data_IF_778277845473
#
_entry.id   IF_778277845473
#
_cell.length_a   1.000
_cell.length_b   1.000
_cell.length_c   1.000
_cell.angle_alpha   90.00
_cell.angle_beta   90.00
_cell.angle_gamma   90.00
#
_symmetry.space_group_name_H-M   'P 1'
#
loop_
_entity.id
_entity.type
_entity.pdbx_description
1 polymer ?
2 non-polymer ?
3 non-polymer ?
4 water ?
#
# COMPACT_ATOMS: atom_id res chain seq x y z
N UNK A 18 9.49 9.59 7.04
CA UNK A 18 8.93 10.76 7.67
C UNK A 18 7.71 11.29 6.94
N UNK A 19 7.94 12.13 5.93
CA UNK A 19 6.83 12.76 5.22
C UNK A 19 5.92 11.74 4.55
N UNK A 20 4.63 12.09 4.44
CA UNK A 20 3.64 11.28 3.76
C UNK A 20 3.83 11.36 2.26
N UNK A 21 3.58 10.25 1.59
CA UNK A 21 3.66 10.22 0.13
C UNK A 21 2.40 9.59 -0.42
N UNK A 22 1.86 10.19 -1.49
CA UNK A 22 0.72 9.60 -2.17
C UNK A 22 0.95 9.75 -3.67
N UNK A 23 1.14 8.63 -4.36
CA UNK A 23 1.49 8.70 -5.79
C UNK A 23 0.21 8.75 -6.58
N UNK A 24 -0.43 9.94 -6.60
CA UNK A 24 -1.80 10.06 -7.10
C UNK A 24 -1.97 9.56 -8.54
N UNK A 25 -1.15 10.05 -9.46
CA UNK A 25 -1.39 9.66 -10.84
C UNK A 25 -1.15 8.14 -11.03
N UNK A 26 -0.13 7.58 -10.38
CA UNK A 26 0.12 6.14 -10.57
C UNK A 26 -1.05 5.34 -10.00
N UNK A 27 -1.59 5.79 -8.87
CA UNK A 27 -2.71 5.06 -8.26
C UNK A 27 -3.95 5.13 -9.13
N UNK A 28 -4.30 6.33 -9.57
CA UNK A 28 -5.52 6.41 -10.38
C UNK A 28 -5.38 5.72 -11.74
N UNK A 29 -4.19 5.72 -12.34
CA UNK A 29 -4.10 5.06 -13.65
C UNK A 29 -4.14 3.54 -13.50
N UNK A 30 -3.39 3.00 -12.56
CA UNK A 30 -3.38 1.54 -12.40
C UNK A 30 -4.77 1.06 -11.95
N UNK A 31 -5.44 1.85 -11.13
CA UNK A 31 -6.77 1.48 -10.64
C UNK A 31 -7.80 1.54 -11.74
N UNK A 32 -7.79 2.61 -12.52
CA UNK A 32 -8.78 2.73 -13.62
C UNK A 32 -8.57 1.60 -14.65
N UNK A 33 -7.30 1.23 -14.88
CA UNK A 33 -7.00 0.22 -15.88
C UNK A 33 -7.43 -1.18 -15.41
N UNK A 34 -7.16 -1.53 -14.14
CA UNK A 34 -7.50 -2.90 -13.69
C UNK A 34 -8.99 -3.04 -13.42
N UNK A 35 -9.60 -1.98 -12.91
CA UNK A 35 -10.91 -2.12 -12.29
C UNK A 35 -12.08 -1.54 -13.06
N UNK A 36 -11.92 -1.35 -14.36
CA UNK A 36 -13.12 -1.22 -15.15
C UNK A 36 -13.14 0.00 -16.02
N UNK A 37 -12.54 1.09 -15.53
CA UNK A 37 -12.85 2.39 -16.14
C UNK A 37 -12.33 2.46 -17.56
N UNK A 38 -11.17 1.86 -17.82
CA UNK A 38 -10.59 1.95 -19.15
C UNK A 38 -11.40 1.21 -20.21
N UNK A 39 -12.10 0.13 -19.85
CA UNK A 39 -12.94 -0.53 -20.85
C UNK A 39 -14.44 -0.31 -20.65
N UNK A 40 -14.76 0.78 -19.94
CA UNK A 40 -16.10 1.33 -19.97
C UNK A 40 -17.03 0.66 -19.00
N UNK A 41 -16.45 -0.02 -18.01
CA UNK A 41 -17.25 -0.59 -16.92
C UNK A 41 -17.12 0.35 -15.72
N UNK A 42 -17.81 1.47 -15.81
CA UNK A 42 -17.65 2.55 -14.89
C UNK A 42 -18.18 2.16 -13.52
N UNK A 43 -19.23 1.36 -13.48
CA UNK A 43 -19.81 0.98 -12.19
C UNK A 43 -18.91 0.02 -11.43
N UNK A 44 -18.24 -0.86 -12.16
CA UNK A 44 -17.29 -1.77 -11.53
C UNK A 44 -16.18 -0.95 -10.87
N UNK A 45 -15.77 0.14 -11.52
CA UNK A 45 -14.68 0.95 -10.98
C UNK A 45 -15.13 1.63 -9.69
N UNK A 46 -16.36 2.17 -9.71
CA UNK A 46 -16.95 2.76 -8.52
C UNK A 46 -17.01 1.79 -7.36
N UNK A 47 -17.37 0.55 -7.66
CA UNK A 47 -17.47 -0.48 -6.63
C UNK A 47 -16.13 -0.77 -6.02
N UNK A 48 -15.10 -0.80 -6.86
CA UNK A 48 -13.76 -1.03 -6.38
C UNK A 48 -13.38 0.15 -5.47
N UNK A 49 -13.68 1.37 -5.89
CA UNK A 49 -13.31 2.54 -5.07
C UNK A 49 -14.03 2.43 -3.73
N UNK A 50 -15.31 2.07 -3.76
CA UNK A 50 -16.08 1.92 -2.52
C UNK A 50 -15.55 0.84 -1.61
N UNK A 51 -15.21 -0.32 -2.19
CA UNK A 51 -14.70 -1.42 -1.37
C UNK A 51 -13.36 -1.03 -0.74
N UNK A 52 -12.50 -0.34 -1.52
CA UNK A 52 -11.20 0.11 -0.99
C UNK A 52 -11.43 1.12 0.13
N UNK A 53 -12.30 2.09 -0.11
CA UNK A 53 -12.69 3.00 0.97
C UNK A 53 -13.17 2.30 2.25
N UNK A 54 -13.97 1.26 2.12
CA UNK A 54 -14.50 0.58 3.29
C UNK A 54 -13.36 -0.05 4.08
N UNK A 55 -12.38 -0.62 3.38
CA UNK A 55 -11.21 -1.23 4.04
C UNK A 55 -10.40 -0.12 4.73
N UNK A 56 -10.22 1.03 4.06
CA UNK A 56 -9.45 2.15 4.64
C UNK A 56 -10.16 2.69 5.87
N UNK A 57 -11.48 2.82 5.77
CA UNK A 57 -12.28 3.32 6.91
C UNK A 57 -12.07 2.42 8.12
N UNK A 58 -12.10 1.10 7.91
CA UNK A 58 -12.00 0.19 9.07
C UNK A 58 -10.63 0.29 9.74
N UNK A 59 -9.58 0.41 8.93
CA UNK A 59 -8.20 0.52 9.42
C UNK A 59 -8.06 1.83 10.18
N UNK A 60 -8.60 2.90 9.61
CA UNK A 60 -8.50 4.22 10.26
C UNK A 60 -9.27 4.25 11.55
N UNK A 61 -10.47 3.64 11.58
CA UNK A 61 -11.25 3.60 12.81
C UNK A 61 -10.55 2.79 13.88
N UNK A 62 -9.89 1.71 13.45
CA UNK A 62 -9.20 0.84 14.40
C UNK A 62 -8.05 1.63 15.03
N UNK A 63 -7.29 2.31 14.19
CA UNK A 63 -6.13 3.06 14.68
C UNK A 63 -6.57 4.20 15.60
N UNK A 64 -7.54 4.98 15.15
CA UNK A 64 -7.95 6.15 15.91
C UNK A 64 -8.70 5.75 17.17
N UNK A 65 -9.31 4.56 17.13
CA UNK A 65 -10.10 4.09 18.25
C UNK A 65 -9.21 3.73 19.42
N UNK A 66 -7.97 3.34 19.12
CA UNK A 66 -7.01 2.90 20.12
C UNK A 66 -6.00 3.97 20.49
N UNK A 67 -6.13 5.16 19.91
CA UNK A 67 -4.99 6.08 19.97
C UNK A 67 -4.70 6.58 21.38
N UNK A 68 -5.66 6.40 22.29
CA UNK A 68 -5.54 6.84 23.68
C UNK A 68 -4.89 5.79 24.58
N UNK A 69 -4.55 4.64 24.00
CA UNK A 69 -3.91 3.60 24.79
C UNK A 69 -2.41 3.86 24.89
N UNK A 70 -1.83 3.56 26.05
CA UNK A 70 -0.38 3.63 26.16
C UNK A 70 0.26 2.44 25.47
N UNK A 71 1.14 2.72 24.54
CA UNK A 71 1.87 1.64 23.87
C UNK A 71 3.35 1.92 23.78
N UNK A 72 3.87 2.79 24.65
CA UNK A 72 5.29 3.13 24.62
C UNK A 72 5.68 4.27 23.65
N UNK A 73 4.75 4.73 22.81
CA UNK A 73 5.04 5.91 21.98
C UNK A 73 4.84 7.23 22.75
N UNK A 74 5.47 8.30 22.28
CA UNK A 74 5.36 9.62 22.90
C UNK A 74 4.34 10.44 22.14
N UNK A 75 4.22 10.14 20.85
CA UNK A 75 3.34 10.90 19.99
C UNK A 75 2.02 10.15 19.82
N UNK A 76 0.92 10.90 19.82
CA UNK A 76 -0.40 10.32 19.61
C UNK A 76 -0.74 10.31 18.14
N UNK A 77 -1.15 9.15 17.64
CA UNK A 77 -1.49 9.01 16.24
C UNK A 77 -2.60 9.96 15.79
N UNK A 78 -2.66 10.24 14.51
CA UNK A 78 -3.75 11.04 13.94
C UNK A 78 -3.98 10.70 12.48
N UNK A 79 -4.79 11.49 11.78
CA UNK A 79 -5.18 11.06 10.44
C UNK A 79 -4.05 11.26 9.41
N UNK A 80 -3.00 11.97 9.78
CA UNK A 80 -1.87 12.17 8.86
C UNK A 80 -0.65 11.37 9.33
N UNK A 81 -0.87 10.33 10.13
CA UNK A 81 0.19 9.45 10.57
C UNK A 81 0.65 8.58 9.41
N UNK A 82 -0.30 8.21 8.56
CA UNK A 82 0.00 7.51 7.31
C UNK A 82 -0.85 8.13 6.23
N UNK A 83 -0.81 7.60 5.01
CA UNK A 83 -1.49 8.28 3.90
C UNK A 83 -2.91 7.77 3.62
N UNK A 84 -3.43 6.95 4.52
CA UNK A 84 -4.71 6.28 4.28
C UNK A 84 -5.88 7.27 4.21
N UNK A 85 -5.83 8.34 5.00
CA UNK A 85 -6.95 9.28 4.94
C UNK A 85 -6.91 10.03 3.61
N UNK A 86 -5.71 10.41 3.19
CA UNK A 86 -5.56 11.06 1.87
C UNK A 86 -6.11 10.14 0.77
N UNK A 87 -5.79 8.85 0.84
CA UNK A 87 -6.26 7.89 -0.19
C UNK A 87 -7.77 7.76 -0.18
N UNK A 88 -8.37 7.81 1.02
CA UNK A 88 -9.83 7.81 1.16
C UNK A 88 -10.48 8.97 0.40
N UNK A 89 -9.91 10.15 0.53
CA UNK A 89 -10.47 11.30 -0.15
C UNK A 89 -10.23 11.15 -1.66
N UNK A 90 -9.05 10.64 -2.05
CA UNK A 90 -8.81 10.40 -3.49
C UNK A 90 -9.89 9.50 -4.10
N UNK A 91 -10.29 8.46 -3.38
CA UNK A 91 -11.32 7.58 -3.94
C UNK A 91 -12.67 8.25 -4.15
N UNK A 92 -13.00 9.25 -3.33
CA UNK A 92 -14.22 10.02 -3.55
C UNK A 92 -14.14 10.75 -4.89
N UNK A 93 -12.98 11.35 -5.20
CA UNK A 93 -12.87 12.14 -6.42
C UNK A 93 -12.98 11.18 -7.59
N UNK A 94 -12.35 10.00 -7.45
CA UNK A 94 -12.39 9.05 -8.56
C UNK A 94 -13.80 8.50 -8.81
N UNK A 95 -14.58 8.31 -7.75
CA UNK A 95 -15.95 7.79 -7.95
C UNK A 95 -16.76 8.85 -8.71
N UNK A 96 -16.59 10.11 -8.33
CA UNK A 96 -17.29 11.21 -9.00
C UNK A 96 -16.85 11.30 -10.45
N UNK A 97 -15.54 11.14 -10.71
CA UNK A 97 -15.04 11.18 -12.08
C UNK A 97 -15.66 10.05 -12.91
N UNK A 98 -15.79 8.86 -12.34
CA UNK A 98 -16.33 7.73 -13.09
C UNK A 98 -17.79 7.98 -13.50
N UNK A 99 -18.55 8.60 -12.61
CA UNK A 99 -19.93 8.95 -12.95
C UNK A 99 -19.91 9.92 -14.10
N UNK A 100 -18.99 10.88 -14.05
CA UNK A 100 -18.90 11.86 -15.12
C UNK A 100 -18.56 11.17 -16.44
N UNK A 101 -17.63 10.22 -16.38
CA UNK A 101 -17.20 9.54 -17.61
C UNK A 101 -18.30 8.69 -18.18
N UNK A 102 -19.11 8.12 -17.30
CA UNK A 102 -20.18 7.28 -17.77
C UNK A 102 -21.18 8.15 -18.51
N UNK A 103 -21.49 9.31 -17.95
CA UNK A 103 -22.45 10.24 -18.57
C UNK A 103 -21.94 10.78 -19.88
N UNK A 104 -20.65 11.13 -19.93
CA UNK A 104 -20.02 11.63 -21.16
C UNK A 104 -20.36 10.69 -22.31
N UNK A 105 -20.33 9.39 -22.00
CA UNK A 105 -20.70 8.33 -22.94
C UNK A 105 -22.21 8.23 -23.15
N UNK A 106 -22.98 8.17 -22.06
CA UNK A 106 -24.43 8.20 -22.14
C UNK A 106 -24.88 9.59 -22.60
N UNK A 107 -24.86 9.79 -23.91
CA UNK A 107 -25.08 11.12 -24.48
C UNK A 107 -26.08 11.07 -25.61
N UNK A 112 -28.71 19.32 -19.88
CA UNK A 112 -29.78 18.52 -19.28
C UNK A 112 -29.21 17.23 -18.72
N UNK A 113 -28.78 16.34 -19.62
CA UNK A 113 -27.90 15.27 -19.18
C UNK A 113 -26.53 15.92 -19.14
N UNK A 114 -26.37 16.97 -19.94
CA UNK A 114 -25.19 17.80 -19.87
C UNK A 114 -25.07 18.47 -18.49
N UNK A 115 -26.20 18.89 -17.90
CA UNK A 115 -26.17 19.50 -16.58
C UNK A 115 -25.69 18.46 -15.57
N UNK A 116 -26.15 17.22 -15.71
CA UNK A 116 -25.69 16.19 -14.79
C UNK A 116 -24.22 15.87 -14.98
N UNK A 117 -23.77 15.92 -16.23
CA UNK A 117 -22.35 15.76 -16.49
C UNK A 117 -21.55 16.82 -15.71
N UNK A 118 -21.99 18.07 -15.86
CA UNK A 118 -21.24 19.18 -15.28
C UNK A 118 -21.30 19.01 -13.78
N UNK A 119 -22.44 18.53 -13.28
CA UNK A 119 -22.57 18.39 -11.83
C UNK A 119 -21.62 17.36 -11.30
N UNK A 120 -21.45 16.25 -12.02
CA UNK A 120 -20.55 15.21 -11.53
C UNK A 120 -19.11 15.68 -11.58
N UNK A 121 -18.77 16.42 -12.64
CA UNK A 121 -17.41 16.94 -12.79
C UNK A 121 -17.12 17.95 -11.68
N UNK A 122 -18.09 18.78 -11.34
CA UNK A 122 -17.84 19.76 -10.30
C UNK A 122 -17.62 19.04 -8.97
N UNK A 123 -18.36 17.96 -8.74
CA UNK A 123 -18.17 17.19 -7.50
C UNK A 123 -16.77 16.56 -7.41
N UNK A 124 -16.27 16.10 -8.54
CA UNK A 124 -14.94 15.47 -8.56
C UNK A 124 -13.95 16.56 -8.21
N UNK A 125 -14.15 17.75 -8.75
CA UNK A 125 -13.26 18.86 -8.48
C UNK A 125 -13.27 19.21 -6.99
N UNK A 126 -14.45 19.20 -6.39
CA UNK A 126 -14.52 19.60 -4.97
C UNK A 126 -13.76 18.59 -4.11
N UNK A 127 -13.87 17.30 -4.44
CA UNK A 127 -13.13 16.27 -3.70
C UNK A 127 -11.64 16.45 -3.88
N UNK A 128 -11.22 16.71 -5.11
CA UNK A 128 -9.79 16.95 -5.35
C UNK A 128 -9.32 18.18 -4.60
N UNK A 129 -10.18 19.20 -4.48
CA UNK A 129 -9.79 20.39 -3.76
C UNK A 129 -9.56 20.06 -2.28
N UNK A 130 -10.40 19.15 -1.74
CA UNK A 130 -10.25 18.68 -0.34
C UNK A 130 -8.90 17.98 -0.16
N UNK A 131 -8.57 17.11 -1.11
CA UNK A 131 -7.31 16.37 -1.06
C UNK A 131 -6.15 17.34 -1.16
N UNK A 132 -6.27 18.32 -2.05
CA UNK A 132 -5.21 19.32 -2.15
C UNK A 132 -5.03 20.13 -0.86
N UNK A 133 -6.13 20.54 -0.22
CA UNK A 133 -6.01 21.28 1.04
C UNK A 133 -5.34 20.41 2.11
N UNK A 134 -5.68 19.12 2.14
CA UNK A 134 -5.08 18.20 3.11
C UNK A 134 -3.59 18.13 2.86
N UNK A 135 -3.20 18.14 1.60
CA UNK A 135 -1.79 17.98 1.26
C UNK A 135 -0.97 19.23 1.53
N UNK A 136 -1.62 20.33 1.91
CA UNK A 136 -0.90 21.55 2.30
C UNK A 136 -0.17 21.38 3.60
N UNK A 137 -0.56 20.36 4.36
CA UNK A 137 0.12 20.03 5.61
C UNK A 137 1.64 19.87 5.44
N UNK A 138 2.42 20.29 6.45
CA UNK A 138 3.87 20.09 6.40
C UNK A 138 4.27 18.62 6.56
N UNK A 139 3.27 17.75 6.73
CA UNK A 139 3.49 16.32 6.92
C UNK A 139 3.62 15.65 5.58
N UNK A 140 3.27 16.38 4.53
CA UNK A 140 3.13 15.78 3.19
C UNK A 140 4.31 16.21 2.32
N UNK A 141 4.90 15.30 1.54
CA UNK A 141 6.10 15.69 0.80
C UNK A 141 5.83 16.56 -0.42
N UNK A 142 6.89 17.20 -0.92
CA UNK A 142 6.79 18.16 -2.01
C UNK A 142 6.19 17.54 -3.24
N UNK A 143 6.57 16.30 -3.50
CA UNK A 143 6.13 15.64 -4.73
C UNK A 143 4.63 15.42 -4.68
N UNK A 144 4.15 15.02 -3.51
CA UNK A 144 2.74 14.74 -3.36
C UNK A 144 1.91 16.01 -3.45
N UNK A 145 2.44 17.13 -2.94
CA UNK A 145 1.75 18.42 -3.11
C UNK A 145 1.58 18.76 -4.58
N UNK A 146 2.62 18.53 -5.38
CA UNK A 146 2.52 18.78 -6.81
C UNK A 146 1.52 17.84 -7.47
N UNK A 147 1.56 16.54 -7.13
CA UNK A 147 0.57 15.61 -7.69
C UNK A 147 -0.85 16.03 -7.38
N UNK A 148 -1.08 16.49 -6.15
CA UNK A 148 -2.43 16.95 -5.79
C UNK A 148 -2.84 18.19 -6.57
N UNK A 149 -1.92 19.15 -6.71
CA UNK A 149 -2.21 20.35 -7.50
C UNK A 149 -2.55 20.01 -8.95
N UNK A 150 -1.79 19.08 -9.50
CA UNK A 150 -1.95 18.64 -10.91
C UNK A 150 -3.28 17.90 -11.11
N UNK A 151 -3.71 17.13 -10.10
CA UNK A 151 -4.94 16.37 -10.22
C UNK A 151 -6.13 17.33 -10.17
N UNK A 152 -6.10 18.28 -9.23
CA UNK A 152 -7.16 19.29 -9.20
C UNK A 152 -7.21 20.07 -10.51
N UNK A 153 -6.04 20.48 -11.01
CA UNK A 153 -6.00 21.23 -12.24
C UNK A 153 -6.61 20.45 -13.40
N UNK A 154 -6.35 19.14 -13.45
CA UNK A 154 -6.85 18.32 -14.54
C UNK A 154 -8.37 18.25 -14.46
N UNK A 155 -8.90 18.04 -13.26
CA UNK A 155 -10.35 17.88 -13.15
C UNK A 155 -11.04 19.23 -13.39
N UNK A 156 -10.40 20.31 -12.91
CA UNK A 156 -10.93 21.65 -13.11
C UNK A 156 -10.94 21.98 -14.61
N UNK A 157 -9.89 21.55 -15.29
CA UNK A 157 -9.81 21.82 -16.71
C UNK A 157 -10.95 21.09 -17.39
N UNK A 158 -11.19 19.84 -17.00
CA UNK A 158 -12.26 19.07 -17.62
C UNK A 158 -13.66 19.70 -17.40
N UNK A 159 -13.90 20.18 -16.20
CA UNK A 159 -15.18 20.86 -15.92
C UNK A 159 -15.35 22.10 -16.82
N UNK A 160 -14.35 22.97 -16.84
CA UNK A 160 -14.42 24.19 -17.65
C UNK A 160 -14.52 23.86 -19.13
N UNK A 161 -13.80 22.84 -19.55
CA UNK A 161 -13.78 22.47 -20.96
C UNK A 161 -15.17 22.02 -21.39
N UNK A 162 -15.81 21.17 -20.60
CA UNK A 162 -17.16 20.70 -20.94
C UNK A 162 -18.20 21.83 -20.84
N UNK A 163 -17.93 22.86 -20.03
CA UNK A 163 -18.81 24.02 -20.01
C UNK A 163 -18.48 25.13 -21.03
N UNK A 164 -17.50 24.85 -21.91
CA UNK A 164 -17.02 25.77 -22.95
C UNK A 164 -16.39 27.05 -22.41
N UNK A 165 -15.91 26.98 -21.18
CA UNK A 165 -15.16 28.10 -20.58
C UNK A 165 -13.72 27.97 -21.05
N UNK A 166 -13.46 28.37 -22.29
CA UNK A 166 -12.24 27.97 -22.98
C UNK A 166 -11.00 28.57 -22.32
N UNK A 167 -11.07 29.84 -21.95
CA UNK A 167 -9.88 30.47 -21.39
C UNK A 167 -9.58 29.90 -20.03
N UNK A 168 -10.62 29.69 -19.22
CA UNK A 168 -10.41 29.07 -17.91
C UNK A 168 -9.93 27.62 -18.04
N UNK A 169 -10.43 26.89 -19.04
CA UNK A 169 -10.01 25.50 -19.26
C UNK A 169 -8.55 25.43 -19.64
N UNK A 170 -8.15 26.29 -20.58
CA UNK A 170 -6.75 26.28 -21.02
C UNK A 170 -5.79 26.68 -19.87
N UNK A 171 -6.23 27.60 -19.00
CA UNK A 171 -5.43 27.95 -17.83
C UNK A 171 -5.19 26.74 -16.93
N UNK A 172 -6.24 25.97 -16.67
CA UNK A 172 -6.12 24.82 -15.80
C UNK A 172 -5.31 23.71 -16.46
N UNK A 173 -5.57 23.44 -17.74
CA UNK A 173 -4.81 22.39 -18.43
C UNK A 173 -3.32 22.76 -18.55
N UNK A 174 -3.02 24.02 -18.80
CA UNK A 174 -1.63 24.48 -18.87
C UNK A 174 -0.93 24.31 -17.52
N UNK A 175 -1.62 24.59 -16.43
CA UNK A 175 -1.07 24.37 -15.09
C UNK A 175 -0.78 22.89 -14.89
N UNK A 176 -1.75 22.06 -15.30
CA UNK A 176 -1.64 20.61 -15.17
C UNK A 176 -0.40 20.12 -15.95
N UNK A 177 -0.33 20.50 -17.24
CA UNK A 177 0.79 20.15 -18.09
C UNK A 177 2.13 20.59 -17.52
N UNK A 178 2.20 21.83 -17.00
CA UNK A 178 3.45 22.34 -16.47
C UNK A 178 3.95 21.50 -15.28
N UNK A 179 3.01 21.13 -14.41
CA UNK A 179 3.36 20.37 -13.22
C UNK A 179 3.77 18.96 -13.60
N UNK A 180 3.02 18.32 -14.48
CA UNK A 180 3.44 16.97 -14.86
C UNK A 180 4.74 16.94 -15.64
N UNK A 181 5.04 17.95 -16.45
CA UNK A 181 6.36 18.04 -17.11
C UNK A 181 7.47 18.17 -16.08
N UNK A 182 7.25 19.03 -15.09
CA UNK A 182 8.17 19.16 -13.96
C UNK A 182 8.40 17.82 -13.22
N UNK A 183 7.34 17.07 -12.94
CA UNK A 183 7.51 15.77 -12.30
C UNK A 183 8.23 14.79 -13.24
N UNK A 184 7.88 14.82 -14.53
CA UNK A 184 8.55 13.93 -15.50
C UNK A 184 10.07 14.22 -15.55
N UNK A 185 10.41 15.50 -15.42
CA UNK A 185 11.79 15.95 -15.54
C UNK A 185 12.59 15.79 -14.26
N UNK A 186 11.98 15.29 -13.20
CA UNK A 186 12.67 15.28 -11.91
C UNK A 186 13.17 13.91 -11.47
N UNK A 187 12.53 12.85 -11.96
CA UNK A 187 12.93 11.52 -11.48
C UNK A 187 13.52 10.62 -12.56
N UNK A 188 13.26 9.32 -12.45
CA UNK A 188 13.85 8.35 -13.38
C UNK A 188 13.19 8.44 -14.74
N UNK A 189 13.92 8.07 -15.79
CA UNK A 189 13.32 7.94 -17.11
C UNK A 189 12.08 7.06 -17.05
N UNK A 190 12.11 6.06 -16.17
CA UNK A 190 11.00 5.14 -16.00
C UNK A 190 9.73 5.79 -15.48
N UNK A 191 9.83 6.58 -14.40
CA UNK A 191 8.66 7.31 -13.91
C UNK A 191 8.18 8.39 -14.88
N UNK A 192 9.08 8.89 -15.72
CA UNK A 192 8.70 9.95 -16.64
C UNK A 192 7.59 9.48 -17.59
N UNK A 193 7.57 8.20 -17.92
CA UNK A 193 6.60 7.72 -18.91
C UNK A 193 5.13 7.99 -18.50
N UNK A 194 4.79 7.72 -17.25
CA UNK A 194 3.46 7.96 -16.75
C UNK A 194 3.07 9.41 -16.89
N UNK A 195 3.97 10.30 -16.45
CA UNK A 195 3.65 11.72 -16.47
C UNK A 195 3.58 12.23 -17.87
N UNK A 196 4.50 11.77 -18.72
CA UNK A 196 4.46 12.22 -20.10
C UNK A 196 3.17 11.79 -20.81
N UNK A 197 2.69 10.59 -20.46
CA UNK A 197 1.45 10.10 -21.07
C UNK A 197 0.25 10.93 -20.62
N UNK A 198 0.30 11.49 -19.41
CA UNK A 198 -0.82 12.28 -18.95
C UNK A 198 -0.78 13.61 -19.68
N UNK A 199 0.41 14.09 -20.02
CA UNK A 199 0.52 15.35 -20.76
C UNK A 199 -0.02 15.11 -22.16
N UNK A 200 0.31 13.96 -22.76
CA UNK A 200 -0.21 13.63 -24.09
C UNK A 200 -1.74 13.65 -24.10
N UNK A 201 -2.33 13.16 -22.99
CA UNK A 201 -3.76 12.94 -22.91
C UNK A 201 -4.53 14.24 -23.01
N UNK A 202 -3.98 15.29 -22.41
CA UNK A 202 -4.70 16.57 -22.39
C UNK A 202 -4.29 17.55 -23.49
N UNK A 203 -3.26 17.20 -24.26
CA UNK A 203 -2.85 18.07 -25.34
C UNK A 203 -3.94 18.38 -26.35
N UNK A 204 -4.74 17.37 -26.78
CA UNK A 204 -5.82 17.75 -27.71
C UNK A 204 -6.82 18.73 -27.12
N UNK A 205 -7.12 18.60 -25.83
CA UNK A 205 -8.00 19.55 -25.19
C UNK A 205 -7.40 20.96 -25.26
N UNK A 206 -6.11 21.07 -25.00
CA UNK A 206 -5.50 22.38 -25.02
C UNK A 206 -5.61 22.95 -26.43
N UNK A 207 -5.29 22.17 -27.45
CA UNK A 207 -5.45 22.66 -28.82
C UNK A 207 -6.88 23.12 -29.12
N UNK A 208 -7.87 22.36 -28.64
CA UNK A 208 -9.26 22.69 -28.97
C UNK A 208 -9.65 24.01 -28.31
N UNK A 209 -9.18 24.21 -27.08
CA UNK A 209 -9.44 25.48 -26.38
C UNK A 209 -8.82 26.62 -27.18
N UNK A 210 -7.57 26.45 -27.57
CA UNK A 210 -6.86 27.55 -28.20
C UNK A 210 -7.55 28.01 -29.46
N UNK A 211 -8.03 27.06 -30.28
CA UNK A 211 -8.68 27.42 -31.55
C UNK A 211 -10.10 27.96 -31.36
N UNK A 212 -10.71 27.65 -30.22
CA UNK A 212 -11.95 28.33 -29.89
C UNK A 212 -11.71 29.77 -29.43
N UNK A 213 -10.60 29.98 -28.74
CA UNK A 213 -10.23 31.31 -28.30
C UNK A 213 -9.81 32.15 -29.51
N UNK A 214 -8.86 31.64 -30.30
CA UNK A 214 -8.46 32.29 -31.54
C UNK A 214 -7.38 33.33 -31.28
N UNK B 17 17.63 5.76 -4.77
CA UNK B 17 16.58 5.94 -3.78
C UNK B 17 15.18 5.65 -4.31
N UNK B 18 15.09 5.21 -5.57
CA UNK B 18 13.82 4.73 -6.10
C UNK B 18 13.71 3.22 -5.84
N UNK B 19 14.37 2.80 -4.77
CA UNK B 19 14.40 1.41 -4.36
C UNK B 19 13.03 0.94 -3.87
N UNK B 20 12.85 -0.36 -3.82
CA UNK B 20 11.63 -0.92 -3.25
C UNK B 20 11.80 -0.93 -1.76
N UNK B 21 10.68 -0.79 -1.06
CA UNK B 21 10.68 -0.84 0.39
C UNK B 21 9.48 -1.70 0.84
N UNK B 22 9.68 -2.51 1.89
CA UNK B 22 8.57 -3.23 2.52
C UNK B 22 8.77 -3.16 4.03
N UNK B 23 7.88 -2.45 4.72
CA UNK B 23 8.02 -2.25 6.16
C UNK B 23 7.43 -3.46 6.87
N UNK B 24 8.16 -4.58 6.82
CA UNK B 24 7.58 -5.86 7.21
C UNK B 24 7.02 -5.87 8.64
N UNK B 25 7.79 -5.41 9.64
CA UNK B 25 7.31 -5.52 11.02
C UNK B 25 6.07 -4.64 11.22
N UNK B 26 6.11 -3.43 10.72
CA UNK B 26 4.97 -2.53 10.77
C UNK B 26 3.70 -3.13 10.16
N UNK B 27 3.84 -3.68 8.96
CA UNK B 27 2.73 -4.31 8.25
C UNK B 27 2.12 -5.48 9.02
N UNK B 28 2.96 -6.41 9.49
CA UNK B 28 2.42 -7.59 10.18
C UNK B 28 1.80 -7.20 11.53
N UNK B 29 2.42 -6.28 12.26
CA UNK B 29 1.91 -5.93 13.60
C UNK B 29 0.56 -5.22 13.50
N UNK B 30 0.44 -4.34 12.52
CA UNK B 30 -0.78 -3.55 12.41
C UNK B 30 -1.92 -4.43 11.89
N UNK B 31 -1.60 -5.28 10.92
CA UNK B 31 -2.54 -6.29 10.40
C UNK B 31 -2.98 -7.30 11.47
N UNK B 32 -2.04 -7.82 12.22
CA UNK B 32 -2.37 -8.80 13.24
C UNK B 32 -3.30 -8.20 14.28
N UNK B 33 -3.01 -6.96 14.70
CA UNK B 33 -3.83 -6.33 15.73
C UNK B 33 -5.24 -6.00 15.27
N UNK B 34 -5.40 -5.60 14.00
CA UNK B 34 -6.74 -5.22 13.54
C UNK B 34 -7.60 -6.46 13.28
N UNK B 35 -6.95 -7.52 12.82
CA UNK B 35 -7.68 -8.65 12.23
C UNK B 35 -7.67 -9.95 13.02
N UNK B 36 -7.69 -9.87 14.34
CA UNK B 36 -8.00 -11.05 15.13
C UNK B 36 -7.11 -11.33 16.33
N UNK B 37 -5.87 -10.85 16.31
CA UNK B 37 -4.93 -11.32 17.33
C UNK B 37 -5.05 -10.62 18.67
N UNK B 38 -5.83 -9.55 18.71
CA UNK B 38 -6.29 -8.98 19.98
C UNK B 38 -6.89 -10.04 20.92
N UNK B 39 -7.53 -11.06 20.36
CA UNK B 39 -8.11 -12.12 21.20
C UNK B 39 -7.77 -13.51 20.67
N UNK B 40 -6.60 -13.63 20.06
CA UNK B 40 -6.11 -14.92 19.61
C UNK B 40 -6.95 -15.57 18.54
N UNK B 41 -7.53 -14.77 17.64
CA UNK B 41 -8.36 -15.34 16.60
C UNK B 41 -7.50 -15.47 15.38
N UNK B 42 -6.68 -16.52 15.40
CA UNK B 42 -5.73 -16.73 14.33
C UNK B 42 -6.45 -17.18 13.06
N UNK B 43 -7.59 -17.85 13.22
CA UNK B 43 -8.39 -18.22 12.07
C UNK B 43 -8.91 -16.97 11.34
N UNK B 44 -9.33 -15.97 12.12
CA UNK B 44 -9.79 -14.73 11.50
C UNK B 44 -8.62 -14.06 10.75
N UNK B 45 -7.45 -14.03 11.38
CA UNK B 45 -6.28 -13.37 10.75
C UNK B 45 -5.86 -14.07 9.45
N UNK B 46 -5.86 -15.39 9.46
CA UNK B 46 -5.49 -16.13 8.27
C UNK B 46 -6.44 -15.81 7.11
N UNK B 47 -7.71 -15.66 7.43
CA UNK B 47 -8.73 -15.31 6.46
C UNK B 47 -8.38 -13.99 5.81
N UNK B 48 -8.05 -13.02 6.65
CA UNK B 48 -7.66 -11.70 6.16
C UNK B 48 -6.46 -11.78 5.21
N UNK B 49 -5.43 -12.54 5.59
CA UNK B 49 -4.22 -12.63 4.78
C UNK B 49 -4.57 -13.25 3.44
N UNK B 50 -5.48 -14.21 3.47
CA UNK B 50 -5.86 -14.92 2.27
C UNK B 50 -6.56 -13.96 1.32
N UNK B 51 -7.47 -13.16 1.85
CA UNK B 51 -8.19 -12.17 1.03
C UNK B 51 -7.24 -11.11 0.47
N UNK B 52 -6.35 -10.58 1.31
CA UNK B 52 -5.29 -9.70 0.78
C UNK B 52 -4.45 -10.32 -0.33
N UNK B 53 -4.04 -11.56 -0.12
CA UNK B 53 -3.20 -12.23 -1.11
C UNK B 53 -3.92 -12.38 -2.43
N UNK B 54 -5.20 -12.68 -2.39
CA UNK B 54 -5.97 -12.83 -3.62
C UNK B 54 -6.05 -11.52 -4.39
N UNK B 55 -6.26 -10.40 -3.68
CA UNK B 55 -6.27 -9.08 -4.33
C UNK B 55 -4.91 -8.83 -4.94
N UNK B 56 -3.85 -9.17 -4.21
CA UNK B 56 -2.48 -8.98 -4.73
C UNK B 56 -2.21 -9.81 -5.97
N UNK B 57 -2.65 -11.08 -5.96
CA UNK B 57 -2.49 -11.93 -7.14
C UNK B 57 -3.20 -11.35 -8.36
N UNK B 58 -4.43 -10.86 -8.19
CA UNK B 58 -5.15 -10.31 -9.34
C UNK B 58 -4.44 -9.08 -9.88
N UNK B 59 -3.96 -8.22 -8.98
CA UNK B 59 -3.19 -7.05 -9.42
C UNK B 59 -1.90 -7.49 -10.14
N UNK B 60 -1.18 -8.49 -9.64
CA UNK B 60 0.07 -8.89 -10.29
C UNK B 60 -0.23 -9.44 -11.66
N UNK B 61 -1.29 -10.22 -11.78
CA UNK B 61 -1.63 -10.77 -13.08
C UNK B 61 -1.99 -9.69 -14.08
N UNK B 62 -2.71 -8.67 -13.62
CA UNK B 62 -3.01 -7.51 -14.46
C UNK B 62 -1.75 -6.76 -14.86
N UNK B 63 -0.88 -6.47 -13.89
CA UNK B 63 0.31 -5.68 -14.22
C UNK B 63 1.22 -6.41 -15.18
N UNK B 64 1.36 -7.72 -15.02
CA UNK B 64 2.29 -8.46 -15.88
C UNK B 64 1.75 -8.56 -17.30
N UNK B 65 0.46 -8.31 -17.48
CA UNK B 65 -0.14 -8.35 -18.81
C UNK B 65 -0.31 -6.99 -19.47
N UNK B 66 -0.16 -5.93 -18.70
CA UNK B 66 -0.54 -4.58 -19.13
C UNK B 66 0.45 -4.05 -20.18
N UNK B 67 -0.10 -3.38 -21.20
CA UNK B 67 0.69 -2.90 -22.34
C UNK B 67 0.35 -1.46 -22.65
N UNK B 68 1.36 -0.71 -23.10
CA UNK B 68 1.15 0.69 -23.46
C UNK B 68 0.31 0.78 -24.73
N UNK B 69 -0.62 1.74 -24.74
CA UNK B 69 -1.55 1.92 -25.86
C UNK B 69 -0.84 2.17 -27.18
N UNK B 70 0.09 3.13 -27.19
CA UNK B 70 0.75 3.54 -28.44
C UNK B 70 1.78 2.53 -28.97
N UNK B 71 2.76 2.18 -28.15
CA UNK B 71 3.91 1.36 -28.59
C UNK B 71 3.65 -0.13 -28.43
N UNK B 72 2.62 -0.50 -27.68
CA UNK B 72 2.33 -1.91 -27.44
C UNK B 72 3.32 -2.57 -26.49
N UNK B 73 4.28 -1.79 -25.98
CA UNK B 73 5.29 -2.36 -25.08
C UNK B 73 4.73 -2.69 -23.70
N UNK B 74 5.27 -3.75 -23.10
CA UNK B 74 4.92 -4.06 -21.72
C UNK B 74 5.12 -2.84 -20.81
N UNK B 75 4.19 -2.63 -19.88
CA UNK B 75 4.24 -1.49 -18.97
C UNK B 75 5.17 -1.78 -17.81
N UNK B 76 5.10 -3.01 -17.30
CA UNK B 76 5.86 -3.44 -16.14
C UNK B 76 6.80 -4.58 -16.52
N UNK B 77 8.11 -4.33 -16.53
CA UNK B 77 9.05 -5.31 -17.08
C UNK B 77 9.19 -6.56 -16.21
N UNK B 78 9.13 -6.41 -14.89
CA UNK B 78 9.21 -7.60 -14.03
C UNK B 78 8.48 -7.48 -12.69
N UNK B 79 8.64 -8.49 -11.85
CA UNK B 79 7.86 -8.56 -10.62
C UNK B 79 8.40 -7.60 -9.56
N UNK B 80 9.51 -6.92 -9.87
CA UNK B 80 10.16 -6.09 -8.86
C UNK B 80 10.17 -4.58 -9.18
N UNK B 81 9.21 -4.12 -9.99
CA UNK B 81 9.07 -2.69 -10.22
C UNK B 81 8.22 -2.05 -9.11
N UNK B 82 7.54 -2.90 -8.33
CA UNK B 82 6.89 -2.42 -7.09
C UNK B 82 6.97 -3.48 -6.03
N UNK B 83 6.47 -3.21 -4.83
CA UNK B 83 6.64 -4.22 -3.77
C UNK B 83 5.55 -5.27 -3.66
N UNK B 84 4.66 -5.35 -4.64
CA UNK B 84 3.50 -6.25 -4.50
C UNK B 84 3.81 -7.75 -4.48
N UNK B 85 4.81 -8.18 -5.23
CA UNK B 85 5.17 -9.59 -5.18
C UNK B 85 5.81 -9.92 -3.84
N UNK B 86 6.63 -9.00 -3.32
CA UNK B 86 7.20 -9.18 -2.01
C UNK B 86 6.08 -9.31 -0.98
N UNK B 87 5.05 -8.50 -1.13
CA UNK B 87 3.94 -8.52 -0.19
C UNK B 87 3.13 -9.81 -0.32
N UNK B 88 3.02 -10.33 -1.55
CA UNK B 88 2.33 -11.60 -1.74
C UNK B 88 3.03 -12.75 -0.99
N UNK B 89 4.36 -12.77 -1.01
CA UNK B 89 5.12 -13.83 -0.33
C UNK B 89 4.98 -13.60 1.19
N UNK B 90 5.03 -12.35 1.61
CA UNK B 90 4.86 -12.10 3.06
C UNK B 90 3.48 -12.62 3.53
N UNK B 91 2.43 -12.42 2.75
CA UNK B 91 1.12 -12.99 3.13
C UNK B 91 1.15 -14.51 3.20
N UNK B 92 1.96 -15.17 2.37
CA UNK B 92 1.99 -16.63 2.39
C UNK B 92 2.62 -17.02 3.71
N UNK B 93 3.66 -16.29 4.11
CA UNK B 93 4.34 -16.58 5.37
C UNK B 93 3.38 -16.37 6.53
N UNK B 94 2.69 -15.25 6.52
CA UNK B 94 1.80 -14.88 7.63
C UNK B 94 0.66 -15.86 7.71
N UNK B 95 0.15 -16.31 6.56
CA UNK B 95 -0.95 -17.27 6.54
C UNK B 95 -0.55 -18.60 7.16
N UNK B 96 0.64 -19.11 6.77
CA UNK B 96 1.16 -20.38 7.31
C UNK B 96 1.40 -20.23 8.82
N UNK B 97 1.96 -19.09 9.22
CA UNK B 97 2.25 -18.91 10.64
C UNK B 97 0.97 -18.83 11.47
N UNK B 98 -0.03 -18.10 10.99
CA UNK B 98 -1.26 -17.99 11.73
C UNK B 98 -1.97 -19.35 11.84
N UNK B 99 -1.82 -20.16 10.80
CA UNK B 99 -2.42 -21.49 10.76
C UNK B 99 -1.72 -22.34 11.77
N UNK B 100 -0.40 -22.18 11.86
CA UNK B 100 0.37 -22.93 12.85
C UNK B 100 -0.06 -22.54 14.25
N UNK B 101 -0.34 -21.26 14.46
CA UNK B 101 -0.67 -20.82 15.81
C UNK B 101 -2.10 -21.25 16.20
N UNK B 102 -2.99 -21.33 15.21
CA UNK B 102 -4.31 -21.88 15.43
C UNK B 102 -4.17 -23.34 15.85
N UNK B 103 -3.34 -24.06 15.11
CA UNK B 103 -3.18 -25.49 15.37
C UNK B 103 -2.53 -25.72 16.73
N UNK B 104 -1.65 -24.81 17.14
CA UNK B 104 -1.04 -24.96 18.43
C UNK B 104 -2.09 -24.87 19.53
N UNK B 105 -3.06 -23.97 19.35
CA UNK B 105 -4.15 -23.86 20.33
C UNK B 105 -4.91 -25.18 20.38
N UNK B 106 -5.17 -25.77 19.22
CA UNK B 106 -5.95 -27.00 19.14
C UNK B 106 -5.18 -28.22 19.64
N UNK B 107 -3.85 -28.20 19.48
CA UNK B 107 -2.98 -29.36 19.78
C UNK B 107 -2.74 -29.46 21.28
N UNK B 108 -2.98 -28.35 21.97
CA UNK B 108 -3.00 -28.32 23.43
C UNK B 108 -3.82 -29.48 23.97
N UNK B 109 -4.92 -29.79 23.28
CA UNK B 109 -5.85 -30.83 23.71
C UNK B 109 -5.98 -31.98 22.69
N UNK B 110 -5.64 -31.69 21.43
CA UNK B 110 -5.68 -32.66 20.35
C UNK B 110 -4.26 -32.94 19.86
N UNK B 111 -3.57 -33.90 20.47
CA UNK B 111 -2.18 -34.15 20.09
C UNK B 111 -1.99 -34.54 18.62
N UNK B 112 -3.02 -35.11 17.99
CA UNK B 112 -2.96 -35.48 16.57
C UNK B 112 -2.71 -34.28 15.66
N UNK B 113 -2.94 -33.07 16.17
CA UNK B 113 -2.77 -31.88 15.35
C UNK B 113 -1.33 -31.40 15.25
N UNK B 114 -0.45 -32.03 16.03
CA UNK B 114 0.94 -31.60 16.04
C UNK B 114 1.67 -31.72 14.69
N UNK B 115 1.45 -32.81 13.93
CA UNK B 115 2.02 -32.94 12.59
C UNK B 115 1.64 -31.71 11.75
N UNK B 116 0.35 -31.40 11.75
CA UNK B 116 -0.14 -30.32 10.92
C UNK B 116 0.41 -28.98 11.43
N UNK B 117 0.47 -28.80 12.75
CA UNK B 117 1.14 -27.63 13.34
C UNK B 117 2.57 -27.47 12.80
N UNK B 118 3.37 -28.53 12.96
CA UNK B 118 4.79 -28.46 12.58
C UNK B 118 4.98 -28.21 11.09
N UNK B 119 4.06 -28.74 10.27
CA UNK B 119 4.15 -28.59 8.82
C UNK B 119 3.90 -27.15 8.41
N UNK B 120 2.92 -26.53 9.06
CA UNK B 120 2.59 -25.16 8.72
C UNK B 120 3.66 -24.21 9.20
N UNK B 121 4.24 -24.47 10.37
CA UNK B 121 5.29 -23.59 10.88
C UNK B 121 6.54 -23.64 10.01
N UNK B 122 6.90 -24.83 9.54
CA UNK B 122 7.99 -24.96 8.63
C UNK B 122 7.68 -24.23 7.32
N UNK B 123 6.46 -24.38 6.84
CA UNK B 123 6.01 -23.67 5.65
C UNK B 123 6.22 -22.16 5.82
N UNK B 124 5.91 -21.62 7.00
CA UNK B 124 6.08 -20.18 7.21
C UNK B 124 7.54 -19.76 7.07
N UNK B 125 8.44 -20.54 7.66
CA UNK B 125 9.88 -20.25 7.56
C UNK B 125 10.31 -20.27 6.10
N UNK B 126 9.77 -21.25 5.38
CA UNK B 126 10.15 -21.39 3.96
C UNK B 126 9.75 -20.16 3.15
N UNK B 127 8.56 -19.64 3.40
CA UNK B 127 8.11 -18.44 2.70
C UNK B 127 8.92 -17.23 3.12
N UNK B 128 9.30 -17.20 4.39
CA UNK B 128 10.10 -16.07 4.87
C UNK B 128 11.49 -16.13 4.18
N UNK B 129 12.04 -17.34 4.02
CA UNK B 129 13.32 -17.52 3.34
C UNK B 129 13.23 -17.03 1.89
N UNK B 130 12.12 -17.37 1.25
CA UNK B 130 11.87 -16.93 -0.14
C UNK B 130 11.83 -15.41 -0.16
N UNK B 131 11.14 -14.79 0.81
CA UNK B 131 11.04 -13.33 0.80
C UNK B 131 12.42 -12.74 1.03
N UNK B 132 13.17 -13.31 1.95
CA UNK B 132 14.51 -12.78 2.25
C UNK B 132 15.41 -12.83 1.02
N UNK B 133 15.29 -13.88 0.21
CA UNK B 133 16.15 -13.99 -0.93
C UNK B 133 15.72 -12.97 -1.98
N UNK B 134 14.41 -12.77 -2.12
CA UNK B 134 13.93 -11.74 -3.05
C UNK B 134 14.47 -10.37 -2.65
N UNK B 135 14.55 -10.13 -1.35
CA UNK B 135 15.00 -8.81 -0.89
C UNK B 135 16.50 -8.60 -1.09
N UNK B 136 17.23 -9.68 -1.42
CA UNK B 136 18.65 -9.53 -1.72
C UNK B 136 18.88 -8.82 -3.07
N UNK B 137 17.79 -8.64 -3.83
CA UNK B 137 17.83 -7.92 -5.08
C UNK B 137 18.38 -6.52 -4.89
N UNK B 138 19.17 -6.06 -5.86
CA UNK B 138 19.80 -4.75 -5.75
C UNK B 138 18.80 -3.60 -5.90
N UNK B 139 17.57 -3.93 -6.29
CA UNK B 139 16.49 -2.92 -6.27
C UNK B 139 15.82 -2.70 -4.94
N UNK B 140 16.08 -3.59 -3.98
CA UNK B 140 15.44 -3.49 -2.67
C UNK B 140 16.33 -2.72 -1.70
N UNK B 141 15.76 -1.78 -0.94
CA UNK B 141 16.59 -0.94 -0.08
C UNK B 141 17.21 -1.69 1.10
N UNK B 142 18.24 -1.11 1.72
CA UNK B 142 18.98 -1.79 2.78
C UNK B 142 18.14 -2.06 4.04
N UNK B 143 17.23 -1.14 4.37
CA UNK B 143 16.39 -1.31 5.56
C UNK B 143 15.49 -2.52 5.40
N UNK B 144 15.00 -2.76 4.18
CA UNK B 144 14.07 -3.88 3.95
C UNK B 144 14.81 -5.20 4.01
N UNK B 145 16.05 -5.18 3.57
CA UNK B 145 16.86 -6.38 3.67
C UNK B 145 16.97 -6.74 5.16
N UNK B 146 17.20 -5.74 6.01
CA UNK B 146 17.30 -6.04 7.43
C UNK B 146 15.98 -6.57 7.95
N UNK B 147 14.86 -5.94 7.55
CA UNK B 147 13.53 -6.37 7.96
C UNK B 147 13.27 -7.84 7.60
N UNK B 148 13.60 -8.20 6.36
CA UNK B 148 13.31 -9.55 5.87
C UNK B 148 14.18 -10.58 6.63
N UNK B 149 15.42 -10.23 6.91
CA UNK B 149 16.31 -11.15 7.61
C UNK B 149 15.84 -11.35 9.06
N UNK B 150 15.40 -10.26 9.70
CA UNK B 150 14.85 -10.33 11.05
C UNK B 150 13.57 -11.16 11.10
N UNK B 151 12.74 -11.08 10.07
CA UNK B 151 11.49 -11.84 10.05
C UNK B 151 11.77 -13.33 9.90
N UNK B 152 12.72 -13.66 9.03
CA UNK B 152 13.07 -15.06 8.86
C UNK B 152 13.64 -15.61 10.15
N UNK B 153 14.50 -14.84 10.81
CA UNK B 153 15.08 -15.29 12.06
C UNK B 153 14.00 -15.51 13.13
N UNK B 154 13.02 -14.62 13.21
CA UNK B 154 11.92 -14.81 14.16
C UNK B 154 11.20 -16.15 13.90
N UNK B 155 10.76 -16.37 12.68
CA UNK B 155 10.03 -17.59 12.39
C UNK B 155 10.88 -18.85 12.50
N UNK B 156 12.14 -18.79 12.03
CA UNK B 156 13.10 -19.88 12.33
C UNK B 156 13.21 -20.20 13.82
N UNK B 157 13.30 -19.16 14.66
CA UNK B 157 13.33 -19.39 16.09
C UNK B 157 12.07 -20.09 16.58
N UNK B 158 10.93 -19.67 16.05
CA UNK B 158 9.66 -20.25 16.48
C UNK B 158 9.57 -21.71 16.11
N UNK B 159 9.96 -22.05 14.88
CA UNK B 159 9.95 -23.44 14.44
C UNK B 159 10.89 -24.29 15.28
N UNK B 160 12.10 -23.78 15.54
CA UNK B 160 13.09 -24.53 16.33
C UNK B 160 12.64 -24.73 17.77
N UNK B 161 11.98 -23.70 18.31
CA UNK B 161 11.44 -23.71 19.66
C UNK B 161 10.35 -24.79 19.79
N UNK B 162 9.51 -24.88 18.77
CA UNK B 162 8.43 -25.85 18.82
C UNK B 162 9.00 -27.27 18.72
N UNK B 163 10.13 -27.44 18.02
CA UNK B 163 10.82 -28.73 17.96
C UNK B 163 11.73 -29.00 19.16
N UNK B 164 11.72 -28.09 20.13
CA UNK B 164 12.60 -28.18 21.29
C UNK B 164 14.08 -28.28 20.94
N UNK B 165 14.47 -27.65 19.83
CA UNK B 165 15.87 -27.55 19.49
C UNK B 165 16.40 -26.24 20.07
N UNK B 166 16.76 -26.28 21.35
CA UNK B 166 16.97 -25.04 22.12
C UNK B 166 18.13 -24.18 21.65
N UNK B 167 19.27 -24.79 21.34
CA UNK B 167 20.45 -24.04 20.86
C UNK B 167 20.22 -23.41 19.49
N UNK B 168 19.65 -24.18 18.56
CA UNK B 168 19.37 -23.63 17.25
C UNK B 168 18.32 -22.51 17.35
N UNK B 169 17.36 -22.64 18.29
CA UNK B 169 16.32 -21.61 18.47
C UNK B 169 16.91 -20.31 19.01
N UNK B 170 17.78 -20.44 20.00
CA UNK B 170 18.38 -19.26 20.61
C UNK B 170 19.30 -18.56 19.61
N UNK B 171 19.96 -19.33 18.74
CA UNK B 171 20.76 -18.71 17.68
C UNK B 171 19.88 -17.86 16.77
N UNK B 172 18.73 -18.40 16.35
CA UNK B 172 17.80 -17.68 15.51
C UNK B 172 17.21 -16.47 16.22
N UNK B 173 16.71 -16.67 17.44
CA UNK B 173 16.16 -15.53 18.22
C UNK B 173 17.23 -14.46 18.50
N UNK B 174 18.46 -14.88 18.82
CA UNK B 174 19.53 -13.90 19.04
C UNK B 174 19.88 -13.11 17.78
N UNK B 175 19.83 -13.78 16.63
CA UNK B 175 20.04 -13.11 15.36
C UNK B 175 18.92 -12.11 15.12
N UNK B 176 17.69 -12.52 15.42
CA UNK B 176 16.52 -11.65 15.27
C UNK B 176 16.73 -10.39 16.14
N UNK B 177 17.14 -10.62 17.39
CA UNK B 177 17.35 -9.52 18.33
C UNK B 177 18.42 -8.55 17.80
N UNK B 178 19.53 -9.12 17.30
CA UNK B 178 20.66 -8.29 16.90
C UNK B 178 20.24 -7.41 15.72
N UNK B 179 19.46 -7.95 14.79
CA UNK B 179 19.04 -7.18 13.64
C UNK B 179 18.06 -6.06 13.99
N UNK B 180 17.06 -6.38 14.80
CA UNK B 180 16.12 -5.36 15.23
C UNK B 180 16.81 -4.26 16.04
N UNK B 181 17.82 -4.62 16.84
CA UNK B 181 18.54 -3.58 17.58
C UNK B 181 19.39 -2.70 16.66
N UNK B 182 19.89 -3.29 15.57
CA UNK B 182 20.57 -2.52 14.54
C UNK B 182 19.56 -1.52 13.96
N UNK B 183 18.41 -2.03 13.52
CA UNK B 183 17.36 -1.18 12.94
C UNK B 183 17.01 -0.01 13.85
N UNK B 184 16.81 -0.30 15.13
CA UNK B 184 16.37 0.72 16.09
C UNK B 184 17.40 1.83 16.31
N UNK B 185 18.65 1.58 15.90
CA UNK B 185 19.73 2.52 16.17
C UNK B 185 19.84 3.54 15.06
N UNK B 186 19.35 3.17 13.89
CA UNK B 186 19.38 4.02 12.71
C UNK B 186 18.22 5.01 12.70
N UNK B 187 17.40 4.99 13.76
CA UNK B 187 16.19 5.80 13.81
C UNK B 187 16.01 6.52 15.15
N UNK B 188 15.06 7.46 15.20
CA UNK B 188 14.73 8.17 16.43
C UNK B 188 14.14 7.20 17.42
N UNK B 189 14.01 7.63 18.68
CA UNK B 189 13.45 6.76 19.70
C UNK B 189 11.98 6.44 19.42
N UNK B 190 11.27 7.35 18.75
CA UNK B 190 9.88 7.16 18.36
C UNK B 190 9.73 6.11 17.27
N UNK B 191 10.61 6.16 16.28
CA UNK B 191 10.59 5.16 15.22
C UNK B 191 11.05 3.79 15.75
N UNK B 192 12.00 3.79 16.67
CA UNK B 192 12.55 2.55 17.20
C UNK B 192 11.58 1.72 18.07
N UNK B 193 10.53 2.34 18.61
CA UNK B 193 9.61 1.62 19.54
C UNK B 193 9.17 0.23 19.05
N UNK B 194 8.70 0.13 17.80
CA UNK B 194 8.20 -1.13 17.25
C UNK B 194 9.28 -2.23 17.27
N UNK B 195 10.49 -1.86 16.86
CA UNK B 195 11.62 -2.77 16.86
C UNK B 195 11.97 -3.20 18.28
N UNK B 196 11.94 -2.25 19.22
CA UNK B 196 12.26 -2.59 20.60
C UNK B 196 11.25 -3.49 21.27
N UNK B 197 9.97 -3.29 20.95
CA UNK B 197 8.90 -4.14 21.49
C UNK B 197 8.91 -5.54 20.90
N UNK B 198 9.38 -5.65 19.65
CA UNK B 198 9.55 -6.94 19.03
C UNK B 198 10.65 -7.72 19.77
N UNK B 199 11.73 -7.04 20.16
CA UNK B 199 12.75 -7.70 20.98
C UNK B 199 12.16 -8.14 22.31
N UNK B 200 11.35 -7.28 22.93
CA UNK B 200 10.72 -7.63 24.21
C UNK B 200 9.85 -8.87 24.03
N UNK B 201 9.26 -8.98 22.85
CA UNK B 201 8.31 -10.02 22.47
C UNK B 201 8.95 -11.39 22.44
N UNK B 202 10.19 -11.45 21.96
CA UNK B 202 10.88 -12.72 21.90
C UNK B 202 11.74 -13.05 23.14
N UNK B 203 11.91 -12.06 24.01
CA UNK B 203 12.71 -12.29 25.20
C UNK B 203 12.23 -13.46 26.11
N UNK B 204 10.90 -13.66 26.28
CA UNK B 204 10.54 -14.88 27.04
C UNK B 204 10.98 -16.19 26.38
N UNK B 205 11.00 -16.21 25.05
CA UNK B 205 11.50 -17.36 24.32
C UNK B 205 13.01 -17.52 24.51
N UNK B 206 13.73 -16.41 24.46
CA UNK B 206 15.17 -16.47 24.62
C UNK B 206 15.50 -16.95 26.02
N UNK B 207 14.76 -16.45 27.01
CA UNK B 207 14.94 -16.89 28.40
C UNK B 207 14.76 -18.42 28.49
N UNK B 208 13.70 -18.93 27.87
CA UNK B 208 13.32 -20.31 28.06
C UNK B 208 14.39 -21.23 27.42
N UNK B 209 14.91 -20.79 26.29
CA UNK B 209 15.97 -21.54 25.60
C UNK B 209 17.24 -21.55 26.39
N UNK B 210 17.59 -20.39 26.95
CA UNK B 210 18.84 -20.26 27.67
C UNK B 210 18.91 -21.23 28.87
N UNK B 211 17.80 -21.36 29.58
CA UNK B 211 17.77 -22.29 30.71
C UNK B 211 17.65 -23.78 30.34
N UNK B 212 17.47 -24.08 29.06
CA UNK B 212 17.43 -25.47 28.60
C UNK B 212 18.79 -25.88 28.05
N UNK B 213 19.67 -24.89 27.97
CA UNK B 213 21.07 -25.08 27.61
C UNK B 213 21.91 -24.80 28.87
N UNK B 214 21.24 -24.72 30.03
CA UNK B 214 21.85 -24.31 31.29
C UNK B 214 23.24 -24.85 31.60
X LIG C 1 -15.20 16.43 -26.77
X LIG C 1 -13.86 16.11 -26.52
X LIG C 1 -15.61 17.57 -25.88
X LIG C 1 -16.16 18.63 -26.59
X LIG C 1 -16.10 19.89 -26.01
X LIG C 1 -17.46 20.43 -25.74
X LIG C 1 -17.28 21.33 -24.70
X LIG D 1 -18.33 16.49 -25.17
X LIG D 1 -18.11 16.22 -26.53
X LIG D 1 -19.43 15.62 -24.64
X LIG D 1 -20.02 16.13 -23.49
X LIG D 1 -21.38 16.44 -23.37
X LIG D 1 -22.28 15.29 -23.69
X LIG D 1 -21.61 14.07 -23.70
X LIG E 1 -15.94 10.20 -27.79
X LIG E 1 -14.86 9.86 -27.00
X LIG E 1 -16.89 11.09 -27.04
X LIG E 1 -17.14 12.24 -27.77
X LIG E 1 -18.42 12.45 -28.29
X LIG E 1 -18.52 11.90 -29.68
X LIG E 1 -19.84 11.69 -30.02
X LIG F 1 -13.80 16.48 -29.67
X LIG F 1 -13.55 15.33 -28.85
X LIG F 1 -15.16 16.44 -30.34
X LIG F 1 -15.54 17.82 -30.59
X LIG G 1 -23.59 17.05 -30.82
X LIG G 1 -24.36 17.41 -31.99
X LIG G 1 -23.82 15.60 -30.41
X LIG G 1 -24.82 14.97 -31.22
X LIG H 1 -22.12 18.93 -25.89
X LIG H 1 -21.69 20.29 -25.81
X LIG H 1 -20.90 18.02 -26.11
X LIG H 1 -21.26 16.67 -26.53
X LIG I 1 -20.43 15.45 -29.95
X LIG I 1 -20.89 14.68 -31.08
X LIG I 1 -19.48 16.62 -30.30
X LIG I 1 -20.12 17.74 -30.97
#
# INVERSE_FOLDING_TARGET
>A
MGHHHHHHGSKANKEFGDSLSLEILQIIKESQQQHGLRHGDFQRYRGYCSRRQRRLRKTLNFKMGNRHKFTGKKVTEDLLTDNRYLLLVLMDAERAWSYAMQLKQEANTEPRKRFHLLSRLRKAVKHAEELERLCESNRVDAKTKLEAQAYTAYLSGMLRFEHQEWKAAIEAFNKCKTIYEKLASAFTEEQAVLYNQRVEEISPNIRYCAYNIGDQ
>B
MGHHHHHHGSKANKEFGDSLSLEILQIIKESQQQHGLRHGDFQRYRGYCSRRQRRLRKTLNFKMGNRHKFTGKKVTEDLLTDNRYLLLVLMDAERAWSYAMQLKQEANTEPRKRFHLLSRLRKAVKHAEELERLCESNRVDAKTKLEAQAYTAYLSGMLRFEHQEWKAAIEAFNKCKTIYEKLASAFTEEQAVLYNQRVEEISPNIRYCAYNIGDQ
>C hetero
1 PEG C1 O1 C2 O2 C3 C4 O4
>D hetero
1 PEG C1 O1 C2 O2 C3 C4 O4
>E hetero
1 PEG C1 O1 C2 O2 C3 C4 O4
>F hetero
1 EDO C1 O1 C2 O2
>G hetero
1 EDO C1 O1 C2 O2
>H hetero
1 EDO C1 O1 C2 O2
>I hetero
1 EDO C1 O1 C2 O2
#
